data_IF_669228649397
#
_entry.id   IF_669228649397
#
_cell.length_a   1.000
_cell.length_b   1.000
_cell.length_c   1.000
_cell.angle_alpha   90.00
_cell.angle_beta   90.00
_cell.angle_gamma   90.00
#
_symmetry.space_group_name_H-M   'P 1'
#
loop_
_entity.id
_entity.type
_entity.pdbx_description
1 polymer ?
#
# COMPACT_ATOMS: atom_id res chain seq x y z
N UNK A 1 -88.45 -39.16 -37.13
CA UNK A 1 -87.88 -39.61 -38.28
C UNK A 1 -86.11 -39.82 -38.43
N UNK A 2 -85.89 -40.83 -38.51
CA UNK A 2 -84.59 -41.08 -39.06
C UNK A 2 -83.62 -40.01 -39.15
N UNK A 3 -82.16 -39.57 -38.99
CA UNK A 3 -81.12 -40.27 -38.62
C UNK A 3 -80.43 -39.10 -39.63
N UNK A 4 -79.01 -39.00 -39.54
CA UNK A 4 -78.00 -39.86 -39.21
C UNK A 4 -76.72 -38.87 -38.78
N UNK A 5 -75.58 -39.92 -38.04
CA UNK A 5 -74.40 -39.18 -38.03
C UNK A 5 -73.64 -39.49 -38.54
N UNK A 6 -72.55 -38.09 -38.81
CA UNK A 6 -71.10 -38.58 -39.12
C UNK A 6 -69.92 -37.95 -38.29
N UNK A 7 -69.54 -38.35 -37.66
CA UNK A 7 -68.28 -37.95 -36.66
C UNK A 7 -67.27 -37.99 -37.41
N UNK A 8 -66.90 -36.94 -37.83
CA UNK A 8 -65.37 -36.72 -37.89
C UNK A 8 -64.62 -36.04 -37.02
N UNK A 9 -63.80 -37.39 -36.76
CA UNK A 9 -62.24 -36.93 -35.78
C UNK A 9 -61.47 -35.72 -36.70
N UNK A 10 -61.08 -34.62 -36.38
CA UNK A 10 -59.87 -34.04 -36.98
C UNK A 10 -58.68 -34.80 -35.46
N UNK A 11 -57.80 -35.12 -36.12
CA UNK A 11 -56.35 -35.16 -35.42
C UNK A 11 -55.68 -33.89 -35.81
N UNK A 12 -55.63 -32.90 -34.90
CA UNK A 12 -54.77 -32.34 -35.13
C UNK A 12 -53.32 -32.76 -34.56
N UNK A 13 -52.92 -33.29 -35.16
CA UNK A 13 -51.16 -33.49 -34.82
C UNK A 13 -50.73 -32.28 -35.03
N UNK A 14 -50.04 -31.21 -33.59
CA UNK A 14 -48.90 -30.56 -33.57
C UNK A 14 -47.66 -30.87 -33.18
N UNK A 15 -47.07 -30.20 -34.37
CA UNK A 15 -45.77 -30.87 -34.55
C UNK A 15 -45.20 -30.19 -33.14
N UNK A 16 -44.46 -30.81 -32.70
CA UNK A 16 -43.58 -31.13 -30.94
C UNK A 16 -42.15 -30.33 -31.99
N UNK A 17 -42.18 -29.28 -31.60
CA UNK A 17 -40.70 -28.63 -32.44
C UNK A 17 -39.74 -28.55 -30.94
N UNK A 18 -38.83 -29.34 -31.36
CA UNK A 18 -37.57 -29.59 -30.93
C UNK A 18 -37.01 -28.31 -30.47
N UNK A 19 -36.99 -27.71 -29.66
CA UNK A 19 -36.18 -26.89 -29.26
C UNK A 19 -34.31 -27.09 -28.73
N UNK A 20 -33.76 -26.58 -30.14
CA UNK A 20 -31.71 -27.53 -29.64
C UNK A 20 -31.62 -26.78 -27.85
N UNK A 21 -31.35 -28.10 -26.97
CA UNK A 21 -31.11 -27.58 -25.87
C UNK A 21 -29.52 -27.27 -25.82
N UNK A 22 -29.13 -25.83 -26.15
CA UNK A 22 -27.76 -25.58 -25.87
C UNK A 22 -27.66 -25.92 -24.23
N UNK A 23 -26.19 -26.65 -24.36
CA UNK A 23 -25.80 -26.47 -23.29
C UNK A 23 -25.03 -25.29 -22.73
N UNK A 24 -25.54 -24.28 -21.89
CA UNK A 24 -25.36 -23.82 -21.01
C UNK A 24 -23.36 -24.38 -20.52
N UNK A 25 -22.55 -23.88 -20.93
CA UNK A 25 -21.34 -24.26 -20.74
C UNK A 25 -21.11 -23.18 -19.67
N UNK A 26 -21.15 -23.70 -18.14
CA UNK A 26 -20.04 -23.34 -17.08
C UNK A 26 -19.28 -22.43 -17.38
N UNK A 27 -19.63 -21.09 -17.52
CA UNK A 27 -18.13 -20.30 -17.43
C UNK A 27 -17.37 -20.88 -16.23
N UNK A 28 -15.98 -21.75 -15.95
CA UNK A 28 -15.63 -21.15 -14.43
C UNK A 28 -15.12 -20.01 -14.30
N UNK A 29 -15.90 -19.26 -13.28
CA UNK A 29 -15.36 -18.52 -12.35
C UNK A 29 -14.00 -18.86 -12.00
N UNK A 30 -12.99 -18.04 -12.63
CA UNK A 30 -11.66 -17.96 -12.65
C UNK A 30 -11.61 -17.39 -11.22
N UNK A 31 -11.64 -18.34 -9.89
CA UNK A 31 -11.99 -17.99 -8.55
C UNK A 31 -9.66 -17.85 -8.60
N UNK A 32 -9.72 -16.29 -8.65
CA UNK A 32 -8.30 -15.66 -8.86
C UNK A 32 -8.19 -15.69 -7.16
N UNK A 33 -7.24 -16.78 -6.95
CA UNK A 33 -6.53 -17.45 -5.50
C UNK A 33 -5.84 -16.69 -5.40
N UNK A 34 -5.70 -14.88 -4.35
CA UNK A 34 -4.15 -14.37 -4.31
C UNK A 34 -3.45 -15.38 -3.57
N UNK A 35 -2.22 -15.23 -4.10
CA UNK A 35 -0.69 -16.08 -3.83
C UNK A 35 -0.35 -15.47 -2.27
N UNK A 36 -0.60 -15.84 -0.87
CA UNK A 36 0.31 -15.88 0.13
C UNK A 36 1.80 -15.85 -0.04
N UNK A 37 2.99 -14.83 0.04
CA UNK A 37 4.03 -14.45 -0.18
C UNK A 37 4.52 -14.45 1.59
N UNK A 38 4.29 -14.16 2.12
CA UNK A 38 4.60 -14.00 3.67
C UNK A 38 3.45 -14.21 4.71
N UNK A 39 3.67 -14.54 6.34
CA UNK A 39 2.90 -14.31 7.31
C UNK A 39 4.07 -13.16 8.38
N UNK A 40 2.95 -12.46 9.15
CA UNK A 40 3.76 -11.75 10.32
C UNK A 40 3.30 -11.52 11.03
N UNK A 41 3.77 -12.52 12.17
CA UNK A 41 2.89 -12.36 13.78
C UNK A 41 3.91 -11.12 14.89
N UNK A 42 3.63 -9.82 15.34
CA UNK A 42 4.70 -9.27 16.51
C UNK A 42 3.72 -9.54 17.87
N UNK A 43 2.83 -10.84 18.15
CA UNK A 43 2.71 -11.32 19.07
C UNK A 43 1.18 -10.98 19.56
N UNK A 44 0.44 -10.06 18.39
CA UNK A 44 -1.16 -9.57 19.08
C UNK A 44 -2.28 -10.27 18.06
N UNK A 45 -1.57 -10.14 16.59
CA UNK A 45 -2.47 -11.04 14.98
C UNK A 45 -1.24 -12.14 14.10
N UNK A 46 -2.02 -12.48 13.74
CA UNK A 46 -0.83 -12.91 12.21
C UNK A 46 -1.50 -12.30 11.03
N UNK A 47 -0.72 -11.09 10.39
CA UNK A 47 -1.16 -10.91 9.22
C UNK A 47 -0.84 -11.70 8.20
N UNK A 48 -1.57 -11.73 7.16
CA UNK A 48 -1.29 -12.40 5.77
C UNK A 48 -0.41 -11.34 5.01
N UNK A 49 0.56 -11.95 4.03
CA UNK A 49 0.80 -10.78 3.40
C UNK A 49 0.80 -11.82 1.49
N UNK A 50 -0.22 -10.84 0.96
CA UNK A 50 -0.34 -11.60 -0.07
C UNK A 50 0.45 -10.74 -1.63
N UNK A 51 0.31 -11.44 -2.62
CA UNK A 51 1.14 -11.11 -3.95
C UNK A 51 0.28 -9.41 -4.27
N UNK A 52 -0.94 -9.57 -3.54
CA UNK A 52 -1.43 -8.23 -4.56
C UNK A 52 -1.23 -7.09 -3.73
N UNK A 53 -1.28 -7.24 -2.47
CA UNK A 53 -0.24 -6.24 -1.99
C UNK A 53 1.11 -5.93 -2.28
N UNK A 54 2.14 -6.54 -2.75
CA UNK A 54 3.29 -6.24 -2.95
C UNK A 54 3.01 -5.23 -4.82
N UNK A 55 1.59 -5.74 -5.34
CA UNK A 55 1.27 -4.65 -6.14
C UNK A 55 0.55 -3.37 -5.88
N UNK A 56 0.46 -3.69 -4.83
CA UNK A 56 -0.73 -2.21 -4.37
C UNK A 56 0.58 -1.66 -3.85
N UNK A 57 1.21 -2.04 -3.43
CA UNK A 57 2.29 -0.82 -2.65
C UNK A 57 3.35 -0.71 -3.80
N UNK A 58 3.60 -1.39 -4.81
CA UNK A 58 4.07 -0.80 -6.48
C UNK A 58 3.40 0.13 -6.76
N UNK A 59 2.03 -0.20 -6.89
CA UNK A 59 1.28 0.91 -7.67
C UNK A 59 0.84 1.78 -6.81
N UNK A 60 1.35 2.57 -5.61
CA UNK A 60 1.09 3.81 -4.77
C UNK A 60 2.32 4.04 -4.90
N UNK A 61 3.45 3.79 -6.11
CA UNK A 61 4.81 4.53 -6.04
C UNK A 61 4.61 5.29 -7.63
N UNK A 62 5.10 6.05 -7.96
CA UNK A 62 5.10 6.92 -8.93
C UNK A 62 6.70 6.18 -9.83
N UNK A 63 7.03 6.05 -10.69
CA UNK A 63 7.92 5.28 -11.79
C UNK A 63 8.23 4.19 -11.34
N UNK A 64 7.50 3.46 -10.96
CA UNK A 64 7.55 2.03 -11.07
C UNK A 64 6.73 1.18 -11.94
N UNK A 65 7.49 -0.11 -12.26
CA UNK A 65 6.54 -1.26 -13.09
C UNK A 65 5.94 -2.08 -12.64
N UNK A 66 4.53 -1.46 -12.86
CA UNK A 66 3.53 -3.25 -12.37
C UNK A 66 3.20 -4.20 -13.03
N UNK A 67 3.18 -3.68 -14.47
CA UNK A 67 3.12 -5.23 -15.47
C UNK A 67 3.57 -5.80 -15.22
N UNK A 68 5.18 -5.49 -15.01
CA UNK A 68 6.20 -6.58 -14.86
C UNK A 68 7.58 -6.14 -13.76
N UNK A 69 6.70 -6.36 -13.07
CA UNK A 69 7.80 -5.61 -11.51
C UNK A 69 9.09 -7.22 -11.36
N UNK A 70 10.16 -5.97 -11.18
CA UNK A 70 11.61 -7.08 -11.10
C UNK A 70 11.45 -7.82 -9.49
N UNK A 71 12.23 -9.05 -9.82
CA UNK A 71 12.04 -9.46 -8.56
C UNK A 71 12.56 -8.70 -7.56
N UNK A 72 13.65 -7.84 -7.61
CA UNK A 72 14.17 -6.80 -6.99
C UNK A 72 12.96 -5.86 -6.21
N UNK A 73 12.49 -5.08 -7.28
CA UNK A 73 10.65 -4.60 -6.79
C UNK A 73 10.07 -5.08 -5.54
N UNK A 74 9.74 -6.41 -5.79
CA UNK A 74 9.20 -7.46 -4.97
C UNK A 74 9.51 -7.31 -3.77
N UNK A 75 10.67 -7.75 -3.79
CA UNK A 75 11.60 -7.94 -2.95
C UNK A 75 11.35 -6.71 -1.92
N UNK A 76 11.66 -5.90 -2.37
CA UNK A 76 11.61 -4.01 -1.76
C UNK A 76 10.19 -3.81 -1.23
N UNK A 77 9.19 -4.11 -1.79
CA UNK A 77 7.77 -4.17 -1.81
C UNK A 77 7.27 -4.97 -0.40
N UNK A 78 8.06 -6.11 -0.65
CA UNK A 78 7.63 -7.14 0.70
C UNK A 78 8.36 -6.36 2.10
N UNK A 79 9.47 -6.40 1.84
CA UNK A 79 10.16 -5.91 2.95
C UNK A 79 9.45 -4.46 3.99
N UNK A 80 9.04 -3.75 2.64
CA UNK A 80 8.58 -2.53 3.35
C UNK A 80 6.80 -2.76 3.49
N UNK A 81 6.05 -4.05 3.32
CA UNK A 81 5.01 -4.35 3.81
C UNK A 81 5.34 -4.96 5.00
N UNK A 82 6.12 -5.96 5.18
CA UNK A 82 6.26 -6.21 6.79
C UNK A 82 6.75 -5.42 7.66
N UNK A 83 7.38 -4.36 7.44
CA UNK A 83 7.58 -3.28 8.21
C UNK A 83 6.17 -2.47 8.66
N UNK A 84 5.57 -2.29 7.62
CA UNK A 84 4.45 -1.56 7.85
C UNK A 84 3.52 -2.25 9.02
N UNK A 85 3.64 -3.80 8.51
CA UNK A 85 2.49 -4.79 9.57
C UNK A 85 2.87 -4.62 10.55
N UNK A 86 4.32 -4.58 10.82
CA UNK A 86 5.36 -4.31 12.33
C UNK A 86 4.50 -3.37 12.81
N UNK A 87 4.68 -1.93 12.33
CA UNK A 87 4.33 -0.83 12.85
C UNK A 87 3.11 -0.98 13.56
N UNK A 88 2.14 -1.21 12.65
CA UNK A 88 0.36 -1.38 12.90
C UNK A 88 0.21 -1.97 13.75
N UNK A 89 0.81 -3.43 14.06
CA UNK A 89 0.49 -3.76 15.61
C UNK A 89 0.65 -3.38 16.47
N UNK A 90 1.66 -2.29 16.23
CA UNK A 90 2.43 -1.44 17.67
C UNK A 90 1.05 -0.52 17.64
N UNK A 91 0.94 0.23 16.59
CA UNK A 91 0.20 1.26 16.43
C UNK A 91 -1.35 0.97 17.30
N UNK A 92 -1.70 0.11 16.62
CA UNK A 92 -3.14 -0.46 17.58
C UNK A 92 -3.33 -0.68 18.25
N UNK A 93 -2.35 -0.81 19.11
CA UNK A 93 -2.43 -1.02 20.55
C UNK A 93 -2.79 0.55 21.55
N UNK A 94 -2.88 1.64 20.73
CA UNK A 94 -3.15 2.61 21.35
C UNK A 94 -4.53 3.32 20.39
N UNK A 95 -5.39 3.38 20.69
CA UNK A 95 -6.69 3.63 20.66
C UNK A 95 -6.68 5.08 20.09
N UNK A 96 -6.35 5.77 20.97
CA UNK A 96 -6.17 7.74 20.96
C UNK A 96 -5.47 7.57 19.29
N UNK A 97 -4.79 7.10 18.44
CA UNK A 97 -4.02 7.42 17.35
C UNK A 97 -4.91 6.53 16.17
N UNK A 98 -6.32 6.57 16.07
CA UNK A 98 -7.13 5.93 15.13
C UNK A 98 -7.25 7.56 14.27
N UNK A 99 -7.07 7.01 12.76
CA UNK A 99 -7.28 8.10 11.86
C UNK A 99 -8.27 8.75 11.97
N UNK A 100 -8.50 9.92 12.05
CA UNK A 100 -10.03 10.53 11.60
C UNK A 100 -10.37 10.89 9.90
N UNK A 101 -11.37 10.88 9.07
CA UNK A 101 -11.77 11.00 7.66
C UNK A 101 -10.70 12.25 7.00
N UNK A 102 -10.81 13.01 7.53
CA UNK A 102 -10.18 14.50 7.14
C UNK A 102 -8.64 14.01 6.74
N UNK A 103 -8.13 13.21 7.92
CA UNK A 103 -6.91 12.47 7.54
C UNK A 103 -6.59 11.65 6.49
N UNK A 104 -7.37 10.90 6.40
CA UNK A 104 -7.09 9.83 5.43
C UNK A 104 -7.91 10.55 3.74
N UNK A 105 -8.59 11.72 4.20
CA UNK A 105 -8.89 12.46 2.85
C UNK A 105 -7.79 13.48 2.48
N UNK A 106 -6.75 13.82 2.96
CA UNK A 106 -5.26 14.19 3.06
C UNK A 106 -4.48 13.37 2.49
N UNK A 107 -4.53 12.05 3.32
CA UNK A 107 -3.43 11.48 2.70
C UNK A 107 -3.31 10.80 1.57
N UNK A 108 -4.88 10.84 0.56
CA UNK A 108 -5.16 10.17 -0.74
C UNK A 108 -4.83 11.59 -1.59
N UNK A 109 -5.02 13.31 -1.14
CA UNK A 109 -4.82 14.24 -1.72
C UNK A 109 -3.32 14.32 -1.73
N UNK A 110 -2.43 14.41 -1.03
CA UNK A 110 -1.25 14.20 -1.23
C UNK A 110 -0.55 13.29 -1.83
N UNK A 111 -1.21 11.79 -1.93
CA UNK A 111 -1.18 10.90 -2.54
C UNK A 111 -1.42 10.57 -3.99
N UNK A 112 -2.13 11.25 -4.64
CA UNK A 112 -2.38 11.63 -6.03
C UNK A 112 -1.56 12.98 -6.54
N UNK A 113 -1.07 13.63 -5.86
CA UNK A 113 -0.40 14.84 -6.41
C UNK A 113 1.20 14.41 -6.77
N UNK A 114 1.53 12.92 -6.25
CA UNK A 114 3.37 12.71 -6.60
C UNK A 114 2.77 11.90 -8.16
N UNK A 115 1.62 12.22 -8.25
CA UNK A 115 1.61 10.88 -9.79
C UNK A 115 1.29 12.38 -10.66
N UNK A 116 1.85 11.98 -12.35
CA UNK A 116 1.72 13.16 -13.13
C UNK A 116 0.33 13.67 -13.49
N UNK A 117 -0.81 12.92 -13.27
CA UNK A 117 -1.91 13.21 -13.33
C UNK A 117 -2.87 11.92 -12.44
N UNK A 118 -3.99 12.44 -12.00
CA UNK A 118 -5.32 12.09 -11.23
C UNK A 118 -5.80 10.64 -12.61
N UNK A 119 -5.74 11.25 -13.56
CA UNK A 119 -5.66 9.74 -14.51
C UNK A 119 -5.29 8.74 -14.24
N UNK A 120 -3.75 9.14 -14.34
CA UNK A 120 -2.68 8.58 -14.25
C UNK A 120 -2.85 6.84 -13.38
N UNK A 121 -2.79 7.90 -12.06
CA UNK A 121 -2.71 7.50 -10.58
C UNK A 121 -4.44 6.27 -11.03
N UNK A 122 -5.47 6.92 -11.51
CA UNK A 122 -6.31 5.89 -11.36
C UNK A 122 -6.48 4.44 -12.43
N UNK A 123 -5.42 4.42 -13.54
CA UNK A 123 -5.23 3.54 -14.30
C UNK A 123 -4.31 2.52 -13.42
N UNK A 124 -3.27 3.40 -12.88
CA UNK A 124 -2.80 2.23 -12.26
C UNK A 124 -3.29 1.64 -11.23
N UNK A 125 -3.87 2.14 -10.21
CA UNK A 125 -5.02 1.17 -9.35
C UNK A 125 -5.97 0.34 -10.14
N UNK A 126 -6.39 0.55 -11.12
CA UNK A 126 -7.17 -0.77 -12.00
C UNK A 126 -6.59 -1.78 -12.93
N UNK A 127 -5.48 -1.02 -12.71
CA UNK A 127 -4.32 -2.67 -13.45
C UNK A 127 -3.98 -3.45 -12.60
N UNK A 128 -3.67 -2.92 -11.14
CA UNK A 128 -3.50 -4.32 -9.64
C UNK A 128 -4.84 -4.30 -9.21
N UNK A 129 -6.48 -4.22 -9.72
CA UNK A 129 -7.50 -4.58 -9.40
C UNK A 129 -7.62 -3.72 -7.88
N UNK A 130 -7.07 -2.79 -7.29
CA UNK A 130 -6.53 -1.70 -6.78
C UNK A 130 -8.32 -1.34 -6.10
N UNK A 131 -9.38 -1.84 -5.32
CA UNK A 131 -10.25 -1.03 -5.08
C UNK A 131 -10.33 0.60 -4.50
N UNK A 132 -11.39 0.90 -4.31
CA UNK A 132 -11.45 2.38 -4.08
C UNK A 132 -11.35 2.16 -2.08
N UNK A 133 -12.28 0.90 -1.68
CA UNK A 133 -12.53 0.69 -0.56
C UNK A 133 -11.05 0.09 0.15
N UNK A 134 -10.29 -0.45 -0.79
CA UNK A 134 -9.21 -0.93 -0.25
C UNK A 134 -8.23 0.02 0.02
N UNK A 135 -8.09 0.81 -1.14
CA UNK A 135 -7.14 2.01 -1.49
C UNK A 135 -7.48 3.14 0.04
N UNK A 136 -8.50 3.15 0.26
CA UNK A 136 -8.67 3.88 1.69
C UNK A 136 -8.56 3.16 3.01
N UNK A 137 -8.97 1.97 2.81
CA UNK A 137 -8.16 1.06 3.91
C UNK A 137 -6.47 1.29 4.17
N UNK A 138 -5.97 1.23 3.18
CA UNK A 138 -4.42 0.82 3.00
C UNK A 138 -4.08 2.87 3.77
N UNK A 139 -5.08 3.75 2.83
CA UNK A 139 -4.13 4.60 3.44
C UNK A 139 -5.04 5.17 5.07
N UNK A 140 -5.68 4.41 5.94
CA UNK A 140 -6.08 4.35 7.10
C UNK A 140 -4.95 4.09 7.84
N UNK A 141 -4.09 2.62 7.29
CA UNK A 141 -3.42 1.69 7.98
C UNK A 141 -1.85 2.96 7.92
N UNK A 142 -2.01 3.45 6.70
CA UNK A 142 -0.51 4.71 6.79
C UNK A 142 -0.93 5.67 7.28
N UNK A 143 -1.45 6.55 7.61
CA UNK A 143 -1.95 7.61 8.58
C UNK A 143 -1.61 7.60 10.02
N UNK A 144 -2.36 5.91 9.97
CA UNK A 144 -1.97 5.28 12.02
C UNK A 144 -0.39 5.30 11.94
N UNK A 145 0.00 4.45 10.94
CA UNK A 145 1.85 4.28 11.06
C UNK A 145 2.24 5.89 11.62
N UNK A 146 2.09 6.63 10.24
CA UNK A 146 2.74 7.92 10.67
C UNK A 146 2.45 8.99 11.96
N UNK A 147 0.93 8.82 12.81
CA UNK A 147 0.67 8.81 13.71
C UNK A 147 1.28 8.13 14.76
N UNK A 148 1.33 7.02 15.06
CA UNK A 148 2.43 6.36 15.77
C UNK A 148 3.77 6.51 15.70
N UNK A 149 4.60 6.81 15.12
CA UNK A 149 6.24 6.83 14.30
C UNK A 149 6.44 8.35 15.19
N UNK A 150 5.60 9.15 15.07
CA UNK A 150 5.48 11.12 15.13
C UNK A 150 5.18 10.89 16.97
N UNK A 151 4.22 9.89 17.52
CA UNK A 151 4.10 10.45 18.94
C UNK A 151 5.11 9.49 19.70
N UNK A 152 5.92 8.27 18.57
CA UNK A 152 6.81 7.26 19.86
C UNK A 152 8.38 8.47 19.45
N UNK A 153 8.40 8.52 18.17
CA UNK A 153 10.23 9.33 18.17
C UNK A 153 9.63 10.65 17.86
N UNK A 154 9.46 11.87 16.72
CA UNK A 154 9.53 13.01 17.22
C UNK A 154 8.81 13.78 18.22
N UNK A 155 8.11 13.30 18.79
CA UNK A 155 7.94 13.93 20.38
C UNK A 155 9.22 14.25 21.41
N UNK A 156 10.34 13.38 21.27
CA UNK A 156 11.40 12.92 21.86
C UNK A 156 12.59 13.47 20.92
N UNK A 157 12.35 14.12 20.33
CA UNK A 157 13.96 13.73 19.40
C UNK A 157 14.28 15.62 19.85
N UNK A 158 15.44 15.61 20.77
CA UNK A 158 16.10 17.17 21.01
C UNK A 158 17.48 17.15 19.95
N UNK A 159 17.80 18.18 19.53
CA UNK A 159 18.98 18.37 18.71
C UNK A 159 19.90 19.67 19.39
N UNK A 160 21.12 19.43 19.44
CA UNK A 160 21.77 20.39 20.52
C UNK A 160 22.37 21.50 19.73
N UNK A 161 22.92 22.26 20.01
CA UNK A 161 23.18 23.57 19.37
C UNK A 161 24.58 22.98 18.74
N UNK A 162 25.18 21.69 19.50
CA UNK A 162 26.21 21.46 18.96
C UNK A 162 26.39 20.67 17.73
N UNK A 163 25.27 19.83 18.05
CA UNK A 163 24.42 19.06 16.60
C UNK A 163 24.33 19.85 15.34
N UNK A 164 23.73 21.10 15.57
CA UNK A 164 24.02 22.37 14.50
C UNK A 164 25.20 22.56 14.10
N UNK A 165 25.74 23.02 14.61
CA UNK A 165 27.07 23.70 14.40
C UNK A 165 28.26 22.75 13.64
N UNK A 166 28.17 21.22 14.30
CA UNK A 166 28.64 20.05 13.51
C UNK A 166 28.51 20.22 12.36
N UNK A 167 27.26 19.72 12.07
CA UNK A 167 26.46 19.58 10.36
C UNK A 167 26.64 20.64 9.70
N UNK A 168 26.61 21.98 10.04
CA UNK A 168 26.55 23.11 9.41
C UNK A 168 28.18 23.13 8.95
N UNK A 169 29.37 22.83 9.56
CA UNK A 169 30.55 22.90 9.27
C UNK A 169 30.95 22.15 8.65
N UNK A 170 30.60 20.12 8.95
CA UNK A 170 31.28 19.09 8.43
C UNK A 170 30.06 18.98 7.23
N UNK A 171 28.97 19.31 6.73
CA UNK A 171 27.98 18.86 5.85
C UNK A 171 27.81 19.55 5.28
N UNK A 172 26.85 20.77 5.40
CA UNK A 172 25.95 21.63 5.07
C UNK A 172 27.08 22.69 4.15
N UNK A 173 28.32 22.99 4.51
CA UNK A 173 28.97 24.23 4.09
C UNK A 173 29.90 23.68 2.85
N UNK A 174 30.11 22.23 2.97
CA UNK A 174 31.13 21.22 2.01
C UNK A 174 29.75 20.94 0.89
N UNK A 175 28.94 20.49 1.23
CA UNK A 175 27.74 20.04 0.53
C UNK A 175 27.01 21.24 -0.52
N UNK A 176 27.14 22.84 0.00
CA UNK A 176 26.83 23.74 -1.15
C UNK A 176 27.92 24.09 -1.83
N UNK A 177 29.20 24.44 -1.03
CA UNK A 177 30.57 24.42 -1.98
C UNK A 177 30.30 23.85 -3.45
N UNK A 178 30.17 22.34 -2.52
CA UNK A 178 30.32 21.02 -3.77
C UNK A 178 29.00 21.10 -5.35
N UNK A 179 28.17 21.56 -4.69
CA UNK A 179 26.65 21.74 -5.27
C UNK A 179 26.87 23.10 -6.34
N UNK A 180 27.09 24.14 -5.77
CA UNK A 180 27.05 25.71 -6.68
C UNK A 180 28.17 26.34 -6.21
N UNK A 181 29.45 25.99 -6.78
CA UNK A 181 30.85 27.16 -6.55
C UNK A 181 30.13 28.44 -6.98
N UNK A 182 31.31 29.30 -6.08
CA UNK A 182 30.86 30.89 -5.86
C UNK A 182 29.52 31.47 -5.63
N UNK A 183 28.63 30.16 -5.13
CA UNK A 183 27.31 31.08 -4.59
C UNK A 183 27.82 31.34 -2.77
N UNK A 184 27.08 32.27 -2.77
CA UNK A 184 26.94 32.88 -1.43
C UNK A 184 26.29 31.83 -0.55
N UNK A 185 27.24 31.49 0.97
CA UNK A 185 27.11 30.48 1.43
C UNK A 185 26.02 31.41 2.67
N UNK A 186 24.60 30.90 3.36
CA UNK A 186 24.08 31.08 4.45
C UNK A 186 24.80 30.68 5.41
N UNK A 187 24.92 32.00 6.68
CA UNK A 187 25.45 31.65 7.86
C UNK A 187 24.63 30.21 8.84
N UNK A 188 25.47 30.30 9.42
CA UNK A 188 24.86 29.01 10.61
C UNK A 188 23.30 29.48 11.00
N UNK A 189 23.36 30.60 11.09
CA UNK A 189 21.95 31.42 11.83
C UNK A 189 20.70 31.47 10.86
N UNK A 190 21.07 31.33 9.77
CA UNK A 190 19.86 31.33 8.47
C UNK A 190 19.90 30.41 8.28
N UNK A 191 20.77 29.31 8.26
CA UNK A 191 21.01 27.72 8.06
C UNK A 191 19.98 26.91 9.24
N UNK A 192 20.25 27.19 10.68
CA UNK A 192 19.90 26.95 11.77
C UNK A 192 18.33 25.79 11.51
N UNK A 193 17.26 26.70 10.77
CA UNK A 193 15.99 25.56 11.09
C UNK A 193 15.75 24.71 10.04
N UNK A 194 16.58 24.99 8.62
CA UNK A 194 17.26 23.66 7.68
C UNK A 194 17.85 22.62 8.26
N UNK A 195 18.88 23.03 9.29
CA UNK A 195 19.61 22.09 9.62
C UNK A 195 19.22 21.23 10.95
N UNK A 196 18.33 22.01 11.46
CA UNK A 196 17.42 21.13 12.96
C UNK A 196 16.05 20.35 12.25
N UNK A 197 15.66 20.78 11.27
CA UNK A 197 14.63 20.01 10.65
C UNK A 197 15.76 18.63 10.04
N UNK A 198 16.02 18.65 9.59
CA UNK A 198 17.32 17.75 8.86
C UNK A 198 18.04 16.84 9.50
N UNK A 199 18.55 16.68 10.76
CA UNK A 199 18.87 16.06 12.09
C UNK A 199 17.74 15.50 12.43
N UNK A 200 16.52 16.30 12.86
CA UNK A 200 15.56 15.64 13.59
C UNK A 200 14.64 14.16 12.79
N UNK A 201 14.57 15.01 10.90
CA UNK A 201 14.12 13.64 10.28
C UNK A 201 15.49 12.43 10.33
N UNK A 202 16.47 12.42 10.13
CA UNK A 202 18.10 11.90 10.79
C UNK A 202 17.29 10.90 11.57
N UNK A 203 17.62 11.74 12.67
CA UNK A 203 17.22 10.77 14.43
C UNK A 203 16.22 10.00 13.82
N UNK A 204 14.74 10.72 13.63
CA UNK A 204 13.53 9.68 13.72
C UNK A 204 13.89 8.55 13.25
N UNK A 205 14.51 8.79 11.68
CA UNK A 205 14.55 7.83 10.87
C UNK A 205 15.58 6.27 11.59
N UNK A 206 16.49 6.72 12.30
CA UNK A 206 17.39 6.16 12.79
C UNK A 206 16.64 5.23 13.73
N UNK A 207 15.99 5.64 14.71
CA UNK A 207 15.09 5.37 15.78
C UNK A 207 14.01 3.94 15.71
N UNK A 208 13.85 4.48 14.13
CA UNK A 208 12.27 3.81 13.84
C UNK A 208 13.39 2.38 13.20
N UNK A 209 14.62 2.50 12.45
CA UNK A 209 15.37 1.69 12.00
C UNK A 209 15.64 0.63 12.64
N UNK A 210 15.96 1.10 14.00
CA UNK A 210 16.52 0.54 15.48
C UNK A 210 15.23 -0.23 16.22
N UNK A 211 14.09 0.36 15.84
CA UNK A 211 13.22 -0.19 16.81
C UNK A 211 12.21 -1.52 15.32
N UNK A 212 12.27 -1.03 14.51
CA UNK A 212 12.49 -1.99 13.41
C UNK A 212 13.11 -3.18 13.10
N UNK A 213 14.32 -3.06 13.62
CA UNK A 213 15.20 -4.21 14.06
C UNK A 213 15.06 -4.90 14.72
N UNK A 214 14.29 -4.47 16.55
CA UNK A 214 13.90 -5.27 17.67
C UNK A 214 13.01 -5.45 17.37
N UNK A 215 12.11 -4.82 16.38
CA UNK A 215 10.43 -5.50 15.71
C UNK A 215 10.65 -7.00 15.13
N UNK A 216 11.55 -6.92 14.16
CA UNK A 216 11.71 -8.13 13.23
C UNK A 216 12.44 -9.24 14.23
N UNK A 217 13.48 -9.22 14.89
CA UNK A 217 14.05 -10.04 16.08
C UNK A 217 13.27 -10.94 17.09
N UNK A 218 12.00 -10.13 17.08
CA UNK A 218 10.40 -10.38 18.13
C UNK A 218 9.47 -11.33 17.62
N UNK A 219 9.74 -10.78 15.95
CA UNK A 219 8.45 -11.33 15.41
C UNK A 219 8.53 -12.79 14.46
N UNK A 220 7.52 -13.66 14.59
CA UNK A 220 7.84 -14.61 13.65
C UNK A 220 7.30 -14.29 12.40
N UNK A 221 8.36 -14.21 11.61
CA UNK A 221 8.05 -14.03 10.40
C UNK A 221 8.22 -14.90 9.37
N UNK A 222 7.25 -15.75 8.62
CA UNK A 222 7.60 -17.24 7.66
C UNK A 222 7.29 -16.03 6.06
N UNK A 223 8.29 -16.85 5.32
CA UNK A 223 8.47 -16.28 4.10
C UNK A 223 8.19 -17.83 3.32
N UNK A 224 6.75 -17.49 2.72
CA UNK A 224 6.28 -18.85 1.87
C UNK A 224 6.77 -17.98 0.25
N UNK A 225 7.82 -19.50 -0.01
CA UNK A 225 8.25 -19.58 -0.91
C UNK A 225 6.96 -20.39 -2.16
N UNK A 226 6.92 -19.43 -3.31
CA UNK A 226 5.77 -20.30 -4.18
C UNK A 226 6.79 -21.64 -4.84
N UNK A 227 5.62 -22.66 -4.25
CA UNK A 227 5.31 -23.97 -4.87
C UNK A 227 5.63 -23.91 -6.04
N UNK A 228 6.69 -24.90 -6.32
CA UNK A 228 7.73 -25.05 -7.94
C UNK A 228 7.16 -26.03 -8.67
#
# INVERSE_FOLDING_TARGET
MKVNLAVWRFFLLLPFTLLPFYPLSPCPAQEVVDKMVATVNAGVRTDLITYSDLLWQLALQPNTSIANPSSEDLNRALRLVIDQRLILQEAEKLPTLAPIADEIRNARDQLVKVFPSAAEFRQRLLRVGLTSEKLEEILEQRVRIEKYLDFRFRNFVLISQKEIADYYQDVYVPRLRSRSPGQIIPTLEEARNEIERTLTEAKIESDTDAFLDSARERAEIVMLTPDS
#
